data_IF_393757846473
#
_entry.id   IF_393757846473
#
_cell.length_a   1.000
_cell.length_b   1.000
_cell.length_c   1.000
_cell.angle_alpha   90.00
_cell.angle_beta   90.00
_cell.angle_gamma   90.00
#
_symmetry.space_group_name_H-M   'P 1'
#
loop_
_entity.id
_entity.type
_entity.pdbx_description
1 polymer ?
#
# COMPACT_ATOMS: atom_id res chain seq x y z
N UNK A 1 -15.47 30.20 -32.57
CA UNK A 1 -16.03 29.02 -31.91
C UNK A 1 -14.89 29.12 -30.72
N UNK A 2 -14.92 29.45 -29.61
CA UNK A 2 -13.31 28.79 -28.93
C UNK A 2 -13.38 28.05 -28.27
N UNK A 3 -12.94 26.68 -28.14
CA UNK A 3 -12.22 25.92 -27.26
C UNK A 3 -12.00 26.55 -26.16
N UNK A 4 -13.24 26.02 -25.05
CA UNK A 4 -12.81 26.67 -23.44
C UNK A 4 -12.00 25.44 -23.08
N UNK A 5 -10.91 25.21 -22.68
CA UNK A 5 -10.17 24.40 -21.83
C UNK A 5 -10.82 23.91 -20.48
N UNK A 6 -11.28 23.20 -20.02
CA UNK A 6 -12.16 22.50 -19.34
C UNK A 6 -11.57 21.76 -18.24
N UNK A 7 -9.90 22.65 -17.76
CA UNK A 7 -9.35 21.45 -17.09
C UNK A 7 -9.60 22.34 -15.73
N UNK A 8 -10.02 23.18 -15.38
CA UNK A 8 -10.19 24.22 -14.45
C UNK A 8 -11.15 24.22 -12.99
N UNK A 9 -11.95 23.06 -13.14
CA UNK A 9 -13.14 22.96 -12.24
C UNK A 9 -13.88 21.70 -11.83
N UNK A 10 -12.28 21.18 -11.43
CA UNK A 10 -12.44 19.71 -10.90
C UNK A 10 -12.34 20.42 -9.23
N UNK A 11 -13.23 19.93 -8.03
CA UNK A 11 -13.63 20.19 -6.78
C UNK A 11 -12.44 19.28 -6.07
N UNK A 12 -11.86 20.34 -4.83
CA UNK A 12 -10.42 19.80 -4.68
C UNK A 12 -11.55 18.38 -3.53
N UNK A 13 -10.44 17.38 -3.40
CA UNK A 13 -10.72 16.14 -2.38
C UNK A 13 -10.45 16.36 -1.26
N UNK A 14 -11.07 16.11 -0.28
CA UNK A 14 -11.78 16.37 1.39
C UNK A 14 -11.23 15.41 1.70
N UNK A 15 -9.97 14.79 2.43
CA UNK A 15 -9.21 13.46 3.09
C UNK A 15 -9.77 14.17 4.94
N UNK A 16 -9.79 12.72 5.27
CA UNK A 16 -10.00 12.33 6.37
C UNK A 16 -9.25 11.32 6.73
N UNK A 17 -8.54 10.64 8.28
CA UNK A 17 -7.57 9.95 8.35
C UNK A 17 -8.24 9.04 9.38
N UNK A 18 -8.46 7.70 9.17
CA UNK A 18 -8.74 6.75 10.03
C UNK A 18 -7.51 6.15 10.64
N UNK A 19 -7.15 6.71 12.04
CA UNK A 19 -5.88 5.87 12.70
C UNK A 19 -4.80 7.16 12.36
N UNK A 20 -4.45 7.77 13.48
CA UNK A 20 -3.86 9.12 13.98
C UNK A 20 -2.45 8.57 14.62
N UNK A 21 -1.90 7.74 13.47
CA UNK A 21 -0.49 7.10 13.73
C UNK A 21 0.87 7.67 13.50
N UNK A 22 1.93 7.18 13.25
CA UNK A 22 3.24 7.28 13.12
C UNK A 22 2.73 7.52 11.17
N UNK A 23 2.23 6.05 10.61
CA UNK A 23 2.23 6.16 8.96
C UNK A 23 1.65 7.09 8.61
N UNK A 24 0.46 7.32 8.93
CA UNK A 24 -0.52 8.76 8.93
C UNK A 24 0.18 10.53 8.77
N UNK A 25 1.12 10.53 9.58
CA UNK A 25 2.07 11.83 9.55
C UNK A 25 2.41 11.98 8.03
N UNK A 26 2.80 10.52 7.81
CA UNK A 26 3.72 10.43 6.23
C UNK A 26 2.84 10.96 5.57
N UNK A 27 2.05 10.14 5.13
CA UNK A 27 1.08 10.02 4.53
C UNK A 27 0.02 11.72 4.05
N UNK A 28 -0.16 12.41 5.25
CA UNK A 28 -0.42 13.67 5.57
C UNK A 28 0.77 14.67 4.90
N UNK A 29 1.50 14.45 5.40
CA UNK A 29 3.35 14.93 4.90
C UNK A 29 3.26 15.21 3.09
N UNK A 30 2.78 14.00 2.53
CA UNK A 30 2.82 13.41 1.24
C UNK A 30 1.41 14.54 0.35
N UNK A 31 0.89 14.52 1.17
CA UNK A 31 -0.55 14.55 0.45
C UNK A 31 -0.88 16.65 0.60
N UNK A 32 0.28 16.97 1.73
CA UNK A 32 -0.25 18.46 1.29
C UNK A 32 0.71 19.18 0.01
N UNK A 33 1.25 18.23 -0.43
CA UNK A 33 1.74 18.26 -1.95
C UNK A 33 1.21 18.00 -3.15
N UNK A 34 0.07 17.16 -3.06
CA UNK A 34 -0.84 16.78 -3.66
C UNK A 34 -2.00 17.80 -4.27
N UNK A 35 -1.64 18.30 -5.41
CA UNK A 35 -2.18 18.97 -6.32
C UNK A 35 -4.10 18.84 -6.43
N UNK A 36 -5.09 19.74 -5.69
CA UNK A 36 -6.65 19.30 -5.41
C UNK A 36 -6.54 18.53 -4.09
N UNK A 37 -6.13 18.20 -3.48
CA UNK A 37 -6.04 17.57 -2.54
C UNK A 37 -6.17 17.96 -1.04
N UNK A 38 -6.98 17.96 -0.06
CA UNK A 38 -6.69 18.89 1.46
C UNK A 38 -6.97 17.73 2.46
N UNK A 39 -6.50 17.69 3.53
CA UNK A 39 -6.66 16.84 4.68
C UNK A 39 -7.66 18.13 5.79
N UNK A 40 -8.21 17.38 5.86
CA UNK A 40 -9.73 17.95 6.39
C UNK A 40 -10.03 17.36 7.90
N UNK A 41 -10.27 16.33 8.21
CA UNK A 41 -10.41 15.29 9.41
C UNK A 41 -9.69 14.42 9.73
N UNK A 42 -9.33 13.88 10.95
CA UNK A 42 -8.70 12.56 11.87
C UNK A 42 -9.63 12.61 12.85
N UNK A 43 -9.44 10.72 13.08
CA UNK A 43 -10.50 9.58 13.77
C UNK A 43 -8.94 9.13 14.53
N UNK A 44 -9.02 9.09 15.59
CA UNK A 44 -8.49 7.55 16.61
C UNK A 44 -8.64 7.74 18.01
N UNK A 45 -8.55 6.49 18.60
CA UNK A 45 -8.74 6.10 19.97
C UNK A 45 -7.69 6.88 21.08
N UNK A 46 -6.50 7.52 20.93
CA UNK A 46 -5.80 7.82 21.72
C UNK A 46 -6.14 9.44 21.81
N UNK A 47 -6.16 10.13 22.36
CA UNK A 47 -6.35 11.79 22.47
C UNK A 47 -5.12 13.06 22.22
N UNK A 48 -3.73 12.51 22.83
CA UNK A 48 -2.84 13.18 22.27
C UNK A 48 -2.06 12.72 21.16
N UNK A 49 -2.66 11.26 20.83
CA UNK A 49 -1.97 10.90 19.18
C UNK A 49 -3.05 12.31 17.96
N UNK A 50 -4.01 11.93 17.82
CA UNK A 50 -5.01 12.61 17.78
C UNK A 50 -4.79 14.29 17.50
N UNK A 51 -4.53 14.81 18.86
CA UNK A 51 -4.69 16.47 18.79
C UNK A 51 -3.23 16.52 18.28
N UNK A 52 -1.67 15.49 18.43
CA UNK A 52 -0.46 16.42 17.45
C UNK A 52 -1.19 16.18 16.67
N UNK A 53 -1.85 15.64 15.48
CA UNK A 53 -2.23 15.31 14.48
C UNK A 53 -2.33 16.31 14.25
N UNK A 54 -3.86 16.66 14.55
CA UNK A 54 -4.78 17.78 14.12
C UNK A 54 -3.59 18.96 14.01
N UNK A 55 -2.69 19.40 15.16
CA UNK A 55 -2.18 20.55 15.04
C UNK A 55 -0.60 20.58 14.07
N UNK A 56 -0.53 19.02 14.22
CA UNK A 56 0.92 19.47 12.44
C UNK A 56 0.01 19.53 11.26
N UNK A 57 -1.04 19.19 11.69
CA UNK A 57 -1.61 19.25 10.11
C UNK A 57 -2.72 20.94 9.70
N UNK A 58 -2.84 20.95 11.07
CA UNK A 58 -4.03 22.12 11.19
C UNK A 58 -5.26 21.86 10.55
N UNK A 59 -5.70 20.94 11.15
CA UNK A 59 -6.96 20.72 11.17
C UNK A 59 -7.54 21.23 12.27
N UNK A 60 -9.17 21.47 12.06
CA UNK A 60 -9.85 22.30 13.12
C UNK A 60 -10.46 21.54 13.82
N UNK A 61 -10.74 21.72 15.09
CA UNK A 61 -11.06 20.78 16.32
C UNK A 61 -12.81 20.06 15.97
N UNK A 62 -13.33 21.23 15.09
CA UNK A 62 -14.91 20.52 14.59
C UNK A 62 -14.91 19.19 13.67
N UNK A 63 -13.37 18.90 13.43
CA UNK A 63 -13.01 17.74 12.50
C UNK A 63 -11.96 16.82 13.13
N UNK A 64 -11.58 16.73 14.50
CA UNK A 64 -10.95 16.14 15.52
C UNK A 64 -12.00 15.03 16.28
N UNK A 65 -12.04 13.88 15.84
CA UNK A 65 -12.59 12.96 16.32
C UNK A 65 -12.14 11.97 17.15
N UNK A 66 -12.33 12.06 18.65
CA UNK A 66 -11.85 10.85 19.67
C UNK A 66 -12.67 9.81 20.35
N UNK A 67 -12.35 8.73 20.50
CA UNK A 67 -13.14 8.44 21.74
C UNK A 67 -12.29 7.13 22.50
N UNK A 68 -11.99 7.06 23.38
CA UNK A 68 -11.49 6.42 24.35
C UNK A 68 -12.00 4.62 24.61
N UNK A 69 -12.80 4.98 25.17
CA UNK A 69 -13.96 4.20 25.73
C UNK A 69 -14.31 2.61 25.08
N UNK A 70 -14.76 3.64 23.37
CA UNK A 70 -15.24 1.92 22.87
C UNK A 70 -14.22 1.62 21.76
N UNK A 71 -12.78 1.58 22.30
CA UNK A 71 -11.46 1.22 21.47
C UNK A 71 -11.71 2.70 20.19
N UNK A 72 -12.13 3.43 19.80
CA UNK A 72 -12.37 4.32 18.92
C UNK A 72 -13.31 3.91 18.04
N UNK A 73 -14.20 3.44 17.88
CA UNK A 73 -15.11 2.92 16.83
C UNK A 73 -16.47 4.04 16.88
N UNK A 74 -16.69 4.94 17.76
CA UNK A 74 -18.04 5.86 17.46
C UNK A 74 -16.93 7.71 17.06
N UNK A 75 -15.66 7.27 17.19
CA UNK A 75 -14.74 8.28 16.94
C UNK A 75 -14.90 8.30 15.21
N UNK A 76 -14.61 7.23 14.99
CA UNK A 76 -14.35 6.64 13.76
C UNK A 76 -15.84 7.10 12.95
N UNK A 77 -16.86 6.38 13.14
CA UNK A 77 -18.23 6.29 12.71
C UNK A 77 -18.15 7.86 12.32
N UNK A 78 -17.94 8.52 13.57
CA UNK A 78 -18.29 10.07 13.61
C UNK A 78 -17.21 11.06 12.26
N UNK A 79 -16.14 10.45 11.88
CA UNK A 79 -16.02 11.16 10.94
C UNK A 79 -16.20 10.43 9.51
N UNK A 80 -16.51 9.29 9.36
CA UNK A 80 -17.25 8.81 8.59
C UNK A 80 -18.89 9.55 8.02
N UNK A 81 -19.18 10.02 9.27
CA UNK A 81 -20.74 10.62 8.93
C UNK A 81 -20.51 12.02 8.59
N UNK A 82 -19.19 12.82 8.82
CA UNK A 82 -18.71 13.96 7.95
C UNK A 82 -19.01 14.84 6.87
N UNK A 83 -19.58 15.68 6.19
CA UNK A 83 -20.48 15.74 5.03
C UNK A 83 -18.98 16.53 4.52
N UNK A 84 -18.15 16.82 5.39
CA UNK A 84 -16.75 18.33 4.65
C UNK A 84 -15.84 17.06 4.75
N UNK A 85 -15.87 15.43 4.37
CA UNK A 85 -15.05 14.62 4.24
C UNK A 85 -15.43 13.96 3.05
N UNK A 86 -14.58 13.46 1.65
CA UNK A 86 -15.34 12.96 0.64
C UNK A 86 -14.29 12.05 0.15
N UNK A 87 -12.89 11.52 0.74
CA UNK A 87 -12.16 10.79 1.05
C UNK A 87 -11.62 10.50 2.25
N UNK A 88 -10.97 8.58 2.54
CA UNK A 88 -10.40 8.37 3.37
C UNK A 88 -9.17 7.75 3.28
N UNK A 89 -8.05 8.13 4.27
CA UNK A 89 -6.92 6.86 4.12
C UNK A 89 -7.11 6.44 6.01
N UNK A 90 -7.68 4.97 5.46
CA UNK A 90 -7.15 4.09 6.72
C UNK A 90 -6.03 3.12 6.55
N UNK A 91 -5.94 3.65 7.91
CA UNK A 91 -4.32 3.33 8.69
C UNK A 91 -4.46 2.66 10.20
N UNK A 92 -5.24 1.84 9.99
CA UNK A 92 -5.43 1.03 11.48
C UNK A 92 -4.82 -0.13 11.44
N UNK A 93 -4.93 -1.04 12.76
CA UNK A 93 -4.54 -2.68 12.40
C UNK A 93 -4.78 -3.43 11.37
N UNK A 94 -4.63 -3.74 10.79
CA UNK A 94 -4.94 -4.76 9.47
C UNK A 94 -6.23 -5.46 9.78
N UNK A 95 -6.44 -6.32 10.75
CA UNK A 95 -8.05 -6.95 11.47
C UNK A 95 -9.11 -5.78 11.27
N UNK A 96 -8.71 -5.16 11.08
CA UNK A 96 -9.96 -3.67 11.27
C UNK A 96 -10.34 -2.90 10.14
N UNK A 97 -9.35 -3.33 8.55
CA UNK A 97 -9.50 -2.56 7.52
C UNK A 97 -10.83 -2.98 6.95
N UNK A 98 -10.86 -4.35 6.90
CA UNK A 98 -12.49 -4.96 5.90
C UNK A 98 -13.76 -4.19 6.72
N UNK A 99 -14.03 -3.64 8.03
CA UNK A 99 -14.89 -3.43 8.79
C UNK A 99 -14.73 -2.34 8.47
N UNK A 100 -14.23 -1.50 8.48
CA UNK A 100 -14.03 0.21 7.97
C UNK A 100 -14.07 0.90 6.57
N UNK A 101 -13.40 0.08 5.78
CA UNK A 101 -13.73 0.58 4.73
C UNK A 101 -15.05 0.21 3.73
N UNK A 102 -15.95 -1.29 4.42
CA UNK A 102 -16.85 -1.33 3.83
C UNK A 102 -17.97 0.02 4.81
N UNK A 103 -17.66 0.45 5.59
CA UNK A 103 -18.39 1.37 6.20
C UNK A 103 -18.34 2.51 5.68
N UNK A 104 -17.08 2.93 5.37
CA UNK A 104 -16.89 4.18 4.57
C UNK A 104 -17.49 4.15 3.07
N UNK A 105 -17.04 2.98 2.58
CA UNK A 105 -17.59 2.57 1.16
C UNK A 105 -19.10 3.07 0.83
N UNK A 106 -19.80 2.44 2.02
CA UNK A 106 -21.42 2.61 2.28
C UNK A 106 -22.21 3.41 2.53
N UNK A 107 -20.99 5.04 3.34
CA UNK A 107 -21.39 6.21 3.30
C UNK A 107 -20.64 7.17 2.27
N UNK A 108 -20.85 6.72 1.01
CA UNK A 108 -20.46 7.05 -0.10
C UNK A 108 -18.60 7.91 0.16
N UNK A 109 -18.02 7.26 0.82
CA UNK A 109 -16.41 7.97 1.30
C UNK A 109 -15.70 7.08 -0.05
N UNK A 110 -14.63 7.98 -0.69
CA UNK A 110 -14.41 6.93 -1.13
C UNK A 110 -12.75 6.23 -0.32
N UNK A 111 -11.69 5.29 -0.33
CA UNK A 111 -10.94 4.65 0.41
C UNK A 111 -9.82 4.59 0.01
N UNK A 112 -8.79 4.86 0.46
CA UNK A 112 -7.40 4.55 0.23
C UNK A 112 -7.04 3.61 1.63
N UNK A 113 -6.62 2.44 1.13
CA UNK A 113 -6.57 1.55 2.58
C UNK A 113 -5.21 1.46 3.06
N UNK A 114 -4.42 1.49 3.89
CA UNK A 114 -2.80 0.87 4.20
C UNK A 114 -3.07 -0.50 3.47
N UNK A 115 -1.43 -1.01 3.26
CA UNK A 115 -1.16 -2.39 3.03
C UNK A 115 -0.89 -2.99 4.57
N UNK A 116 -1.48 -4.62 4.34
CA UNK A 116 -2.37 -5.24 3.61
C UNK A 116 -3.37 -4.78 3.71
N UNK A 117 -4.25 -4.42 2.81
CA UNK A 117 -5.82 -4.04 2.96
C UNK A 117 -6.87 -4.96 3.73
N UNK A 118 -6.28 -6.56 3.30
CA UNK A 118 -7.54 -7.36 4.44
C UNK A 118 -6.32 -8.49 4.72
N UNK A 119 -6.83 -9.47 5.55
CA UNK A 119 -5.97 -10.85 6.11
C UNK A 119 -6.30 -11.93 5.07
N UNK A 120 -7.41 -12.26 4.16
CA UNK A 120 -7.81 -13.39 3.06
C UNK A 120 -8.69 -12.70 2.03
N UNK A 121 -9.18 -13.99 0.99
CA UNK A 121 -9.62 -13.61 -0.08
C UNK A 121 -10.62 -13.35 0.50
N UNK A 122 -11.88 -13.62 1.18
CA UNK A 122 -12.80 -13.36 1.74
C UNK A 122 -13.28 -12.12 1.95
N UNK A 123 -12.07 -11.67 2.82
CA UNK A 123 -12.37 -10.01 3.23
C UNK A 123 -12.42 -9.14 1.60
N UNK A 124 -10.81 -9.75 0.94
CA UNK A 124 -11.22 -8.79 -0.54
C UNK A 124 -12.16 -8.61 -1.25
N UNK A 125 -12.78 -9.84 -1.63
CA UNK A 125 -13.91 -10.07 -1.88
C UNK A 125 -15.49 -9.37 -1.06
N UNK A 126 -15.37 -9.16 0.07
CA UNK A 126 -15.97 -8.53 0.77
C UNK A 126 -16.10 -6.65 0.13
N UNK A 127 -14.94 -6.31 0.41
CA UNK A 127 -14.52 -4.74 -0.14
C UNK A 127 -15.34 -4.57 -1.86
N UNK A 128 -14.58 -5.42 -2.42
CA UNK A 128 -14.91 -5.11 -4.00
C UNK A 128 -16.41 -5.33 -4.06
N UNK A 129 -17.03 -6.41 -3.46
CA UNK A 129 -18.41 -6.27 -3.89
C UNK A 129 -19.22 -5.04 -3.14
N UNK A 130 -18.93 -3.94 -1.71
CA UNK A 130 -19.52 -2.78 -1.50
C UNK A 130 -18.68 -2.26 -2.07
N UNK A 131 -17.59 -1.56 -2.95
CA UNK A 131 -17.11 -0.50 -3.65
C UNK A 131 -18.01 -0.49 -5.29
N UNK A 132 -18.52 -1.67 -5.64
CA UNK A 132 -19.14 -1.82 -7.13
C UNK A 132 -20.50 -1.69 -6.63
N UNK A 133 -21.26 -2.15 -5.36
CA UNK A 133 -22.61 -1.90 -5.25
C UNK A 133 -22.62 -0.38 -5.10
N UNK A 134 -21.73 -0.13 -4.08
CA UNK A 134 -21.90 1.99 -3.78
C UNK A 134 -21.50 2.60 -4.44
N UNK A 135 -20.60 1.91 -6.12
CA UNK A 135 -20.34 2.77 -6.86
C UNK A 135 -19.34 4.09 -6.29
N UNK A 136 -18.57 3.47 -5.45
CA UNK A 136 -17.42 4.45 -4.85
C UNK A 136 -16.03 3.85 -4.73
N UNK A 137 -15.25 4.80 -5.20
CA UNK A 137 -14.00 3.71 -5.28
C UNK A 137 -12.65 3.25 -3.70
N UNK A 138 -12.31 1.97 -3.76
CA UNK A 138 -11.68 1.37 -2.84
C UNK A 138 -10.16 1.27 -4.04
N UNK A 139 -9.05 1.64 -3.05
CA UNK A 139 -7.59 1.44 -3.48
C UNK A 139 -7.17 1.27 -2.44
N UNK A 140 -6.04 -0.23 -2.49
CA UNK A 140 -4.96 -0.61 -1.47
C UNK A 140 -3.74 0.39 -1.78
N UNK A 141 -3.81 0.78 -0.47
CA UNK A 141 -2.22 1.73 -0.19
C UNK A 141 -0.91 0.80 -0.40
N UNK A 142 -0.79 0.11 -1.88
CA UNK A 142 0.59 0.34 -2.51
C UNK A 142 1.51 0.39 -3.18
N UNK A 143 2.09 1.53 -2.20
CA UNK A 143 3.02 2.56 -2.88
C UNK A 143 3.91 2.44 -3.42
N UNK A 144 4.76 1.40 -3.57
CA UNK A 144 5.93 0.58 -4.47
C UNK A 144 5.35 0.33 -5.80
N UNK A 145 3.98 0.51 -6.28
CA UNK A 145 3.45 0.53 -7.29
C UNK A 145 3.21 1.58 -8.03
N UNK A 146 3.85 2.98 -7.11
CA UNK A 146 3.10 4.02 -7.41
C UNK A 146 4.37 5.23 -7.87
N UNK A 147 5.86 4.30 -7.89
CA UNK A 147 7.29 4.68 -7.74
C UNK A 147 7.21 5.06 -9.18
N UNK A 148 8.42 6.22 -9.64
CA UNK A 148 8.34 6.28 -10.44
C UNK A 148 9.52 5.15 -11.37
N UNK A 149 9.95 4.58 -10.29
CA UNK A 149 11.16 3.36 -10.61
C UNK A 149 10.10 1.77 -11.24
N UNK A 150 9.07 1.83 -9.97
CA UNK A 150 8.03 0.90 -11.01
C UNK A 150 7.70 0.94 -12.79
N UNK A 151 7.37 2.20 -12.76
CA UNK A 151 6.97 2.48 -14.43
C UNK A 151 8.28 2.19 -15.61
N UNK A 152 8.90 2.49 -14.72
CA UNK A 152 10.60 2.51 -15.12
C UNK A 152 11.03 0.56 -15.48
N UNK A 153 10.78 0.55 -14.97
CA UNK A 153 11.13 -1.49 -14.77
C UNK A 153 10.13 -2.12 -15.40
N UNK A 154 8.28 -1.49 -15.52
CA UNK A 154 7.80 -2.26 -16.34
C UNK A 154 7.75 -1.75 -18.13
N UNK A 155 8.08 -0.63 -18.16
CA UNK A 155 9.07 -0.17 -19.28
C UNK A 155 9.64 -0.51 -20.20
N UNK A 156 10.90 -0.80 -18.98
CA UNK A 156 12.09 -1.92 -19.47
C UNK A 156 11.54 -3.57 -19.84
N UNK A 157 10.76 -4.11 -19.17
CA UNK A 157 10.04 -5.43 -19.66
C UNK A 157 9.12 -5.61 -20.64
N UNK A 158 8.09 -4.26 -20.52
CA UNK A 158 7.77 -4.23 -21.96
C UNK A 158 8.26 -3.66 -23.12
N UNK A 159 9.78 -2.73 -23.65
CA UNK A 159 10.10 -3.34 -24.57
C UNK A 159 10.76 -4.68 -25.22
N UNK A 160 10.58 -5.30 -24.25
CA UNK A 160 11.15 -7.06 -24.63
C UNK A 160 12.60 -7.03 -24.88
N UNK A 161 13.72 -5.96 -24.50
CA UNK A 161 15.33 -5.81 -24.74
C UNK A 161 15.56 -7.04 -23.92
N UNK A 162 14.80 -7.55 -22.77
CA UNK A 162 15.48 -8.59 -21.70
C UNK A 162 14.78 -9.63 -22.00
N UNK A 163 13.85 -10.10 -22.84
CA UNK A 163 12.94 -11.08 -22.78
C UNK A 163 12.23 -11.23 -22.32
N UNK A 164 11.69 -12.58 -22.15
CA UNK A 164 10.87 -13.41 -21.30
C UNK A 164 11.02 -13.14 -19.58
N UNK A 165 10.75 -12.96 -18.75
CA UNK A 165 11.02 -13.60 -17.14
C UNK A 165 10.98 -14.98 -16.99
N UNK A 166 12.35 -15.49 -16.91
CA UNK A 166 12.68 -16.64 -15.98
C UNK A 166 11.89 -17.35 -15.04
N UNK A 167 12.97 -16.27 -13.94
CA UNK A 167 12.31 -16.29 -12.83
C UNK A 167 12.83 -15.27 -12.20
N UNK A 168 11.95 -14.94 -10.47
CA UNK A 168 12.09 -13.74 -9.34
C UNK A 168 12.56 -14.51 -8.61
N UNK A 169 13.38 -13.45 -7.71
CA UNK A 169 14.27 -13.67 -6.43
C UNK A 169 13.49 -12.06 -5.62
N UNK A 170 12.74 -12.22 -4.44
CA UNK A 170 12.32 -11.30 -3.42
C UNK A 170 13.07 -11.51 -1.96
N UNK A 171 13.63 -10.62 -1.41
CA UNK A 171 14.60 -10.48 -0.32
C UNK A 171 13.67 -9.19 0.43
N UNK A 172 13.02 -9.50 1.14
CA UNK A 172 12.79 -8.17 2.00
C UNK A 172 13.18 -8.92 3.92
N UNK A 173 14.07 -7.74 4.12
CA UNK A 173 14.43 -7.78 5.25
C UNK A 173 14.33 -6.39 5.96
N UNK A 174 13.91 -6.16 7.32
CA UNK A 174 14.00 -5.46 8.25
C UNK A 174 13.83 -5.66 9.42
N UNK A 175 15.13 -4.74 10.01
CA UNK A 175 15.25 -5.13 11.71
C UNK A 175 14.17 -4.55 12.38
N UNK A 176 13.29 -5.13 13.21
CA UNK A 176 11.81 -4.26 13.47
C UNK A 176 12.11 -3.53 15.14
N UNK A 177 13.77 -4.10 15.39
CA UNK A 177 14.00 -3.74 16.74
C UNK A 177 13.52 -4.19 18.26
N UNK A 178 13.99 -3.86 18.93
CA UNK A 178 13.29 -4.49 20.04
C UNK A 178 12.75 -3.28 20.97
N UNK A 179 11.38 -3.13 22.11
CA UNK A 179 10.52 -3.76 21.84
C UNK A 179 9.94 -3.65 20.03
N UNK A 180 9.70 -4.58 19.20
CA UNK A 180 8.93 -3.91 18.36
C UNK A 180 7.42 -3.73 18.12
N UNK A 181 6.96 -2.78 17.14
CA UNK A 181 5.56 -2.02 17.53
C UNK A 181 4.69 -3.26 17.74
N UNK A 182 3.47 -3.09 18.70
CA UNK A 182 2.30 -4.00 18.91
C UNK A 182 1.68 -4.75 17.82
N UNK A 183 1.25 -4.91 16.60
CA UNK A 183 0.48 -4.65 16.10
C UNK A 183 0.72 -5.96 15.28
N UNK A 184 2.98 -5.80 15.24
CA UNK A 184 3.64 -7.24 14.72
C UNK A 184 3.41 -8.04 15.52
N UNK A 185 3.25 -7.89 16.65
CA UNK A 185 3.20 -9.35 17.68
C UNK A 185 1.75 -9.47 18.16
N UNK A 186 0.39 -9.18 17.28
CA UNK A 186 -0.65 -9.69 17.09
C UNK A 186 -0.29 -11.12 16.53
N UNK A 187 -0.79 -11.63 17.10
CA UNK A 187 -1.28 -13.48 16.78
C UNK A 187 -2.16 -13.50 15.46
N UNK A 188 -3.08 -12.97 15.25
CA UNK A 188 -4.15 -13.11 14.35
C UNK A 188 -3.72 -11.62 12.95
N UNK A 189 -2.96 -11.02 13.15
CA UNK A 189 -3.00 -9.69 12.01
C UNK A 189 -1.24 -9.46 11.54
N UNK A 190 -0.56 -9.51 12.54
CA UNK A 190 0.91 -9.40 12.56
C UNK A 190 1.71 -10.64 12.27
N UNK A 191 3.14 -10.28 12.22
CA UNK A 191 4.34 -10.87 11.55
C UNK A 191 4.69 -10.12 10.34
N UNK A 192 6.68 -10.48 9.79
CA UNK A 192 7.11 -10.05 8.96
C UNK A 192 6.22 -10.31 7.56
N UNK A 193 5.09 -11.40 7.45
CA UNK A 193 4.85 -11.61 6.03
C UNK A 193 3.56 -10.78 5.94
N UNK A 194 3.08 -9.83 6.65
CA UNK A 194 1.59 -9.27 6.44
C UNK A 194 2.63 -8.15 5.86
N UNK A 195 3.56 -7.31 6.95
CA UNK A 195 4.04 -6.22 7.00
C UNK A 195 4.68 -6.07 5.96
N UNK A 196 5.86 -6.68 5.10
CA UNK A 196 6.82 -6.40 4.42
C UNK A 196 6.37 -7.72 2.92
N UNK A 197 6.59 -8.76 3.27
CA UNK A 197 5.77 -9.78 2.04
C UNK A 197 5.00 -9.17 0.90
N UNK A 198 3.75 -8.39 1.52
CA UNK A 198 2.58 -7.98 0.72
C UNK A 198 3.49 -6.67 -0.44
N UNK A 199 4.45 -6.16 0.06
CA UNK A 199 5.58 -5.80 -0.95
C UNK A 199 5.83 -6.37 -2.36
N UNK A 200 6.92 -7.94 -2.13
CA UNK A 200 6.85 -8.42 -3.06
C UNK A 200 6.00 -9.13 -3.67
N UNK A 201 4.54 -9.62 -3.32
CA UNK A 201 3.49 -9.79 -3.67
C UNK A 201 2.90 -9.05 -5.12
N UNK A 202 2.91 -7.79 -4.32
CA UNK A 202 2.34 -6.93 -5.05
C UNK A 202 3.31 -6.16 -6.72
N UNK A 203 4.55 -6.73 -6.67
CA UNK A 203 5.33 -7.09 -7.55
C UNK A 203 5.23 -8.16 -8.50
N UNK A 204 5.18 -8.92 -7.85
CA UNK A 204 4.50 -10.55 -8.21
C UNK A 204 3.23 -10.42 -9.15
N UNK A 205 2.07 -9.98 -8.49
CA UNK A 205 1.20 -9.99 -9.02
C UNK A 205 1.01 -9.02 -10.40
N UNK A 206 1.51 -7.83 -10.63
CA UNK A 206 1.60 -6.73 -11.49
C UNK A 206 2.40 -6.99 -12.82
N UNK A 207 2.88 -7.83 -12.31
CA UNK A 207 4.22 -8.37 -13.43
C UNK A 207 4.34 -9.97 -14.26
N UNK A 208 3.33 -10.84 -13.59
CA UNK A 208 3.13 -11.71 -13.87
C UNK A 208 1.72 -12.32 -13.67
N UNK A 209 1.09 -12.85 -15.08
CA UNK A 209 -0.12 -13.28 -14.85
C UNK A 209 -0.44 -15.17 -14.55
N UNK A 210 -1.55 -15.24 -14.11
CA UNK A 210 -1.76 -16.82 -14.34
C UNK A 210 -1.61 -16.93 -12.94
N UNK A 211 -2.31 -18.53 -12.66
CA UNK A 211 -2.18 -19.01 -11.16
C UNK A 211 -0.99 -19.03 -10.42
N UNK A 212 -1.64 -18.78 -8.89
CA UNK A 212 -0.40 -18.94 -8.24
C UNK A 212 -0.47 -20.54 -7.66
N UNK A 213 1.13 -21.17 -7.73
CA UNK A 213 1.17 -22.08 -7.19
C UNK A 213 2.45 -22.07 -5.31
N UNK A 214 1.63 -22.28 -4.31
CA UNK A 214 3.09 -21.94 -3.45
C UNK A 214 3.18 -23.62 -3.18
N UNK A 215 4.81 -24.15 -3.66
CA UNK A 215 5.51 -25.50 -3.28
C UNK A 215 6.12 -25.76 -1.69
N UNK A 216 6.29 -24.87 -1.29
CA UNK A 216 7.09 -24.88 0.64
C UNK A 216 7.01 -23.18 1.11
N UNK A 217 6.93 -23.46 2.12
CA UNK A 217 6.87 -22.49 3.33
C UNK A 217 8.14 -22.74 4.34
N UNK A 218 8.90 -22.68 4.70
CA UNK A 218 9.78 -22.28 6.14
C UNK A 218 9.83 -21.28 6.89
N UNK A 219 9.19 -21.60 8.36
CA UNK A 219 8.87 -20.18 9.12
C UNK A 219 9.46 -20.52 10.50
N UNK A 220 10.38 -19.09 10.24
CA UNK A 220 11.13 -18.47 11.77
C UNK A 220 9.64 -18.07 13.11
N UNK A 221 8.94 -18.91 13.47
CA UNK A 221 7.92 -18.48 14.69
C UNK A 221 8.88 -17.58 15.71
N UNK A 222 8.31 -16.51 16.20
CA UNK A 222 8.06 -15.60 17.45
C UNK A 222 7.36 -16.12 18.36
N UNK A 223 7.07 -16.65 19.40
CA UNK A 223 6.38 -16.92 20.19
C UNK A 223 5.76 -15.35 21.19
N UNK A 224 4.68 -14.86 21.42
CA UNK A 224 3.74 -13.85 21.43
C UNK A 224 2.74 -14.41 22.76
N UNK A 225 2.34 -12.87 23.37
CA UNK A 225 1.25 -13.44 24.11
C UNK A 225 0.05 -14.32 23.36
N UNK A 226 -0.49 -14.91 23.78
CA UNK A 226 -2.02 -15.25 22.77
C UNK A 226 -1.78 -15.93 22.00
N UNK A 227 -0.45 -16.28 21.16
CA UNK A 227 -0.27 -17.37 20.18
C UNK A 227 1.63 -17.42 19.56
N UNK A 228 1.74 -17.27 18.43
CA UNK A 228 2.99 -16.85 17.51
C UNK A 228 2.68 -15.74 16.20
N UNK A 229 3.88 -15.14 15.93
CA UNK A 229 3.68 -14.55 14.87
C UNK A 229 4.97 -15.50 13.49
N UNK A 230 4.56 -15.05 12.61
CA UNK A 230 5.78 -15.34 11.41
C UNK A 230 6.85 -14.12 11.87
N UNK A 231 8.12 -14.86 12.13
CA UNK A 231 9.21 -13.88 12.20
C UNK A 231 10.39 -13.70 10.97
N UNK A 232 10.52 -14.91 10.49
CA UNK A 232 10.66 -14.79 8.95
C UNK A 232 10.67 -15.91 8.84
N UNK A 233 10.08 -15.85 6.81
CA UNK A 233 9.74 -16.82 6.18
C UNK A 233 10.58 -16.77 4.96
N UNK A 234 10.33 -17.75 4.36
CA UNK A 234 11.14 -18.47 2.90
C UNK A 234 10.05 -19.65 2.29
N UNK A 235 9.78 -18.59 1.02
CA UNK A 235 8.66 -19.31 0.18
C UNK A 235 9.53 -19.55 -1.27
N UNK A 236 8.78 -21.22 -1.79
CA UNK A 236 8.95 -21.25 -3.13
C UNK A 236 7.46 -20.97 -3.86
N UNK A 237 7.31 -20.70 -4.56
CA UNK A 237 5.90 -20.41 -5.24
C UNK A 237 6.14 -20.53 -6.77
N UNK A 238 5.20 -20.41 -7.29
CA UNK A 238 5.15 -19.90 -9.07
C UNK A 238 4.04 -19.35 -9.45
N UNK A 239 4.15 -18.26 -10.39
CA UNK A 239 3.21 -17.44 -10.81
C UNK A 239 2.94 -17.79 -12.10
N UNK A 240 1.80 -18.09 -12.69
CA UNK A 240 2.00 -18.51 -14.36
C UNK A 240 2.93 -19.62 -14.61
N UNK A 241 3.39 -20.45 -13.87
CA UNK A 241 4.82 -20.90 -14.06
C UNK A 241 5.77 -20.61 -14.07
N UNK A 242 5.99 -19.11 -13.91
CA UNK A 242 7.10 -18.60 -13.56
C UNK A 242 7.65 -18.93 -11.93
N UNK A 243 8.99 -19.34 -11.73
CA UNK A 243 9.46 -19.98 -10.41
C UNK A 243 9.79 -18.51 -9.58
N UNK A 244 9.45 -18.14 -8.39
CA UNK A 244 9.72 -17.29 -7.55
C UNK A 244 10.44 -17.65 -6.38
N UNK A 245 11.52 -17.44 -5.91
CA UNK A 245 11.83 -17.48 -4.26
C UNK A 245 11.85 -16.40 -3.72
N UNK A 246 11.09 -16.36 -1.81
CA UNK A 246 10.71 -15.21 -1.59
C UNK A 246 11.35 -15.41 -0.04
N UNK A 247 12.26 -14.12 0.59
CA UNK A 247 12.71 -14.09 1.43
C UNK A 247 12.04 -13.01 2.58
N UNK A 248 11.44 -13.10 3.79
CA UNK A 248 11.35 -12.14 4.25
C UNK A 248 11.79 -12.31 5.80
N UNK A 249 12.51 -11.56 6.57
CA UNK A 249 13.28 -11.41 7.92
C UNK A 249 12.97 -10.59 8.58
N UNK A 250 12.14 -10.43 9.73
CA UNK A 250 12.22 -9.77 10.31
C UNK A 250 13.46 -9.01 11.64
N UNK A 251 15.02 -9.83 11.52
CA UNK A 251 15.53 -9.65 12.18
C UNK A 251 16.99 -9.13 11.67
N UNK A 252 16.87 -9.37 10.33
CA UNK A 252 18.18 -9.21 9.29
C UNK A 252 18.11 -7.95 9.12
N UNK A 253 19.23 -6.89 9.43
CA UNK A 253 19.99 -5.90 9.11
C UNK A 253 20.22 -5.77 7.55
N UNK A 254 19.81 -6.59 6.57
CA UNK A 254 20.66 -6.74 5.36
C UNK A 254 20.10 -5.75 3.98
N UNK A 255 20.40 -5.65 2.57
CA UNK A 255 19.62 -4.65 2.32
C UNK A 255 18.82 -5.89 1.36
N UNK A 256 17.55 -5.23 1.15
CA UNK A 256 16.19 -6.03 0.55
C UNK A 256 16.37 -5.56 -0.53
N UNK A 257 16.14 -7.02 -1.64
CA UNK A 257 16.60 -6.67 -2.98
C UNK A 257 15.07 -7.52 -4.12
N UNK A 258 15.31 -7.25 -5.25
CA UNK A 258 14.02 -7.97 -5.88
C UNK A 258 15.08 -8.45 -7.25
N UNK A 259 15.06 -9.30 -7.43
CA UNK A 259 16.12 -9.80 -8.61
C UNK A 259 15.24 -10.43 -9.82
N UNK A 260 15.11 -10.10 -11.04
CA UNK A 260 13.94 -10.51 -11.89
C UNK A 260 15.20 -10.78 -13.31
N UNK A 261 14.92 -12.08 -13.30
CA UNK A 261 16.08 -12.83 -14.50
C UNK A 261 15.23 -13.21 -15.57
N UNK A 262 15.59 -13.06 -16.80
CA UNK A 262 15.16 -12.72 -18.13
C UNK A 262 15.74 -13.88 -19.32
N UNK A 263 15.35 -13.96 -20.40
CA UNK A 263 15.99 -14.86 -21.30
C UNK A 263 17.54 -14.12 -21.36
N UNK A 264 17.75 -12.93 -21.60
CA UNK A 264 18.59 -12.14 -22.31
C UNK A 264 19.29 -11.32 -21.57
N UNK A 265 18.77 -11.25 -19.93
CA UNK A 265 19.69 -10.49 -18.78
C UNK A 265 19.15 -10.56 -17.79
N UNK A 266 19.32 -9.78 -16.48
CA UNK A 266 18.94 -9.65 -15.13
C UNK A 266 18.53 -8.36 -14.56
N UNK A 267 17.47 -8.15 -14.21
CA UNK A 267 17.71 -6.71 -13.26
C UNK A 267 17.40 -6.93 -11.92
N UNK A 268 17.69 -6.06 -10.91
CA UNK A 268 18.21 -5.99 -9.51
C UNK A 268 17.45 -5.19 -9.00
N UNK A 269 16.35 -4.76 -7.88
CA UNK A 269 15.92 -3.45 -7.45
C UNK A 269 16.28 -3.76 -6.14
N UNK A 270 17.15 -2.39 -6.08
CA UNK A 270 17.15 -1.91 -4.34
C UNK A 270 15.84 -2.21 -4.26
N UNK A 271 15.87 -1.99 -2.45
CA UNK A 271 15.00 -1.80 -1.70
C UNK A 271 13.38 -1.82 -2.22
N UNK A 272 12.43 -2.75 -2.46
CA UNK A 272 11.61 -3.08 -3.30
C UNK A 272 10.72 -2.43 -2.92
N UNK A 273 10.29 -1.87 -2.34
CA UNK A 273 9.54 -1.44 -0.94
C UNK A 273 9.03 -0.03 -1.05
N UNK A 274 10.61 0.80 -1.47
CA UNK A 274 11.00 2.02 -1.59
C UNK A 274 11.83 2.15 -2.64
N UNK A 275 11.49 1.65 -3.79
CA UNK A 275 12.73 1.14 -4.81
C UNK A 275 12.45 2.64 -5.86
N UNK A 276 14.06 2.87 -5.91
CA UNK A 276 14.72 4.43 -6.38
C UNK A 276 15.81 3.84 -7.29
N UNK A 277 16.36 2.93 -7.11
CA UNK A 277 17.78 2.28 -7.93
C UNK A 277 17.84 0.93 -8.25
N UNK A 278 17.70 0.86 -9.65
CA UNK A 278 18.04 -0.60 -10.23
C UNK A 278 19.11 -0.57 -11.05
N UNK A 279 19.67 -1.98 -11.05
CA UNK A 279 21.09 -2.14 -11.70
C UNK A 279 20.17 -3.74 -13.05
N UNK A 280 20.67 -3.11 -14.40
CA UNK A 280 20.68 -4.18 -15.19
C UNK A 280 21.57 -4.64 -15.74
N UNK A 281 21.78 -5.94 -16.07
CA UNK A 281 22.55 -6.68 -16.96
C UNK A 281 22.38 -7.61 -17.95
N UNK A 282 22.76 -7.38 -18.93
CA UNK A 282 22.46 -8.17 -20.16
C UNK A 282 23.29 -9.05 -20.74
N UNK A 283 22.83 -10.49 -21.19
CA UNK A 283 23.50 -11.57 -21.73
C UNK A 283 24.62 -10.80 -22.72
N UNK A 284 24.77 -9.70 -23.57
CA UNK A 284 25.71 -9.29 -24.06
C UNK A 284 27.06 -8.58 -23.38
N UNK A 285 26.90 -8.98 -22.30
CA UNK A 285 27.73 -7.70 -21.33
C UNK A 285 27.40 -6.21 -20.77
N UNK A 286 26.29 -5.39 -21.58
CA UNK A 286 26.05 -4.51 -21.07
C UNK A 286 25.53 -4.48 -20.26
N UNK A 287 25.74 -2.83 -19.62
CA UNK A 287 25.07 -2.85 -17.98
C UNK A 287 24.48 -1.81 -17.96
N UNK A 288 23.41 -1.37 -17.82
CA UNK A 288 22.33 -0.06 -17.21
C UNK A 288 22.24 0.47 -15.78
N UNK A 289 22.61 1.17 -14.99
CA UNK A 289 21.61 1.90 -13.80
C UNK A 289 20.87 2.51 -13.99
N UNK A 290 19.43 2.34 -13.54
CA UNK A 290 18.21 3.02 -13.81
C UNK A 290 18.30 3.69 -12.13
N UNK A 291 18.20 5.22 -12.56
CA UNK A 291 17.95 5.82 -11.37
C UNK A 291 16.40 6.79 -11.59
N UNK A 292 15.55 6.67 -10.07
CA UNK A 292 14.02 6.92 -10.92
C UNK A 292 13.54 7.37 -9.18
N UNK A 293 14.61 8.18 -8.53
CA UNK A 293 14.04 9.21 -7.27
C UNK A 293 12.68 9.11 -7.11
N UNK A 294 12.45 9.64 -5.84
CA UNK A 294 10.41 9.76 -5.81
C UNK A 294 10.78 11.70 -6.17
N UNK A 295 9.36 11.70 -6.73
CA UNK A 295 9.20 13.26 -6.80
C UNK A 295 9.10 13.83 -6.00
N UNK A 296 8.72 13.68 -4.89
CA UNK A 296 8.27 14.10 -3.28
C UNK A 296 9.26 13.06 -2.22
N UNK A 297 8.03 11.92 -2.00
CA UNK A 297 8.55 11.11 -1.46
C UNK A 297 7.71 9.57 -2.07
N UNK A 298 7.93 7.95 -0.59
CA UNK A 298 7.25 7.03 -1.17
C UNK A 298 6.07 7.08 -1.19
N UNK A 299 5.33 7.78 -0.73
CA UNK A 299 3.55 8.10 -0.25
C UNK A 299 2.77 9.12 -1.32
N UNK A 300 4.05 10.02 -1.82
CA UNK A 300 3.24 10.76 -2.85
C UNK A 300 2.88 10.25 -4.17
N UNK A 301 3.38 9.08 -4.70
CA UNK A 301 2.53 8.75 -6.08
C UNK A 301 1.02 8.32 -5.75
N UNK A 302 1.11 7.43 -4.80
CA UNK A 302 -0.33 6.90 -4.59
C UNK A 302 -1.36 7.68 -3.98
N UNK A 303 -0.93 8.84 -2.94
CA UNK A 303 -1.48 9.94 -2.92
C UNK A 303 -2.24 10.78 -3.64
N UNK A 304 -1.42 11.07 -4.75
CA UNK A 304 -1.84 11.46 -6.16
C UNK A 304 -2.82 10.88 -7.15
N UNK A 305 -2.34 9.97 -7.15
CA UNK A 305 -3.24 9.02 -7.64
C UNK A 305 -4.54 8.83 -7.30
N UNK A 306 -4.94 8.44 -6.09
CA UNK A 306 -6.14 8.24 -5.34
C UNK A 306 -7.02 9.56 -5.70
N UNK A 307 -5.99 10.95 -5.21
CA UNK A 307 -6.48 11.53 -5.58
C UNK A 307 -7.50 12.04 -7.05
N UNK A 308 -6.37 12.07 -7.62
CA UNK A 308 -7.04 12.24 -9.40
C UNK A 308 -7.72 10.86 -9.38
N UNK A 309 -7.73 9.82 -9.34
CA UNK A 309 -9.15 8.83 -9.48
C UNK A 309 -10.19 9.19 -8.93
N UNK A 310 -10.12 9.51 -7.55
CA UNK A 310 -11.44 10.61 -7.17
C UNK A 310 -12.00 11.70 -7.90
N UNK A 311 -11.30 12.22 -8.24
CA UNK A 311 -11.27 13.53 -8.88
C UNK A 311 -11.99 13.66 -10.80
N UNK A 312 -11.57 12.56 -11.22
CA UNK A 312 -12.42 11.94 -12.52
C UNK A 312 -13.26 10.86 -12.41
N UNK A 313 -14.01 10.75 -11.05
CA UNK A 313 -15.40 9.87 -10.91
C UNK A 313 -15.12 8.41 -11.35
N UNK A 314 -13.73 8.17 -11.34
CA UNK A 314 -13.28 6.62 -11.52
C UNK A 314 -13.38 5.49 -10.74
N UNK A 315 -14.24 4.63 -10.85
CA UNK A 315 -14.34 3.67 -9.16
C UNK A 315 -13.14 2.66 -9.23
N UNK A 316 -12.05 2.60 -10.87
CA UNK A 316 -11.11 1.47 -10.14
C UNK A 316 -9.70 1.68 -10.39
N UNK A 317 -8.44 1.57 -9.67
CA UNK A 317 -7.50 2.41 -11.00
C UNK A 317 -6.97 0.94 -11.62
N UNK A 318 -6.74 1.70 -12.65
CA UNK A 318 -5.77 0.95 -13.67
C UNK A 318 -3.98 0.37 -13.23
N UNK A 319 -3.87 0.61 -11.69
CA UNK A 319 -2.55 0.72 -11.23
C UNK A 319 -2.84 -0.33 -10.23
N UNK A 320 -3.86 -0.31 -9.76
CA UNK A 320 -4.13 -0.90 -8.29
C UNK A 320 -5.15 -1.36 -8.63
N UNK A 321 -5.91 -2.23 -9.14
CA UNK A 321 -7.37 -2.79 -9.56
C UNK A 321 -7.79 -3.56 -7.91
N UNK A 322 -9.07 -3.53 -8.30
CA UNK A 322 -9.50 -4.38 -6.90
C UNK A 322 -9.51 -5.74 -7.16
N UNK A 323 -8.88 -6.55 -8.54
CA UNK A 323 -8.56 -7.49 -8.50
C UNK A 323 -7.07 -8.00 -8.00
N UNK A 324 -6.67 -7.17 -7.67
CA UNK A 324 -4.85 -7.04 -7.64
C UNK A 324 -5.17 -6.92 -5.77
N UNK A 325 -6.20 -6.43 -4.78
CA UNK A 325 -6.30 -7.00 -3.62
C UNK A 325 -6.96 -8.12 -3.27
N UNK A 326 -7.02 -8.89 -4.30
CA UNK A 326 -7.71 -10.36 -4.15
C UNK A 326 -6.46 -11.65 -4.67
#
# INVERSE_FOLDING_TARGET
MGYRDSCDDLREVRWGVLGAGHISHRFASSLKKVDGARLVAAAGRTPAHVEEFCRAFSIDAAHSYVTADDGGDAAYDALIADPDVDAIYLALPHGMHTRWACRALRAGKAVLCEKPAVLNEEEAHAIASVSRECGVPFMEAMKNRFCPMHTRVKGLLASGELGCIVSIESVQKLDYGEPPSSYLLDPLQGGCLYDMGCYAVGWFEDLLAGACDVSSREVRWRDVSGGRVDWADEIHMSVGGIPIHMVVDGKAAYESHLTIACERGSLVIERPHRPELAHVKYSDGRVLEIDAPFEVDDFYGEASHATQLIRAGKLESPVMPLAATQ
#
